data_IF_619346864452
#
_entry.id   IF_619346864452
#
_cell.length_a   1.000
_cell.length_b   1.000
_cell.length_c   1.000
_cell.angle_alpha   90.00
_cell.angle_beta   90.00
_cell.angle_gamma   90.00
#
_symmetry.space_group_name_H-M   'P 1'
#
loop_
_entity.id
_entity.type
_entity.pdbx_description
1 polymer ?
#
# COMPACT_ATOMS: atom_id res chain seq x y z
N UNK A 1 19.12 -4.17 -19.92
CA UNK A 1 17.78 -4.58 -19.04
C UNK A 1 17.23 -3.42 -20.13
N UNK A 2 16.05 -4.05 -20.27
CA UNK A 2 15.25 -3.62 -21.91
C UNK A 2 13.82 -2.72 -20.82
N UNK A 3 13.28 -1.61 -20.95
CA UNK A 3 12.28 -0.91 -20.21
C UNK A 3 11.07 -0.67 -21.37
N UNK A 4 10.00 -0.85 -21.07
CA UNK A 4 9.06 -0.12 -21.95
C UNK A 4 7.78 -0.66 -21.80
N UNK A 5 6.57 -0.45 -22.46
CA UNK A 5 5.34 -1.18 -22.17
C UNK A 5 5.02 -1.63 -23.08
N UNK A 6 5.99 -1.71 -24.41
CA UNK A 6 6.30 -2.79 -25.46
C UNK A 6 6.75 -4.57 -25.09
N UNK A 7 7.24 -3.84 -24.10
CA UNK A 7 7.79 -5.59 -23.62
C UNK A 7 6.84 -6.10 -22.47
N UNK A 8 5.70 -5.17 -22.57
CA UNK A 8 4.42 -6.38 -22.07
C UNK A 8 3.56 -7.10 -23.23
N UNK A 9 3.80 -6.92 -24.12
CA UNK A 9 2.90 -6.47 -25.65
C UNK A 9 3.75 -8.97 -25.95
N UNK A 10 4.88 -8.84 -25.50
CA UNK A 10 5.02 -10.20 -25.81
C UNK A 10 5.14 -11.00 -24.32
N UNK A 11 4.40 -10.34 -23.75
CA UNK A 11 3.93 -11.63 -22.71
C UNK A 11 5.09 -12.38 -21.73
N UNK A 12 5.98 -11.60 -21.50
CA UNK A 12 7.35 -12.64 -21.02
C UNK A 12 7.50 -13.44 -19.91
N UNK A 13 7.79 -14.20 -20.25
CA UNK A 13 8.06 -15.25 -18.88
C UNK A 13 9.68 -15.28 -18.64
N UNK A 14 10.19 -16.02 -17.28
CA UNK A 14 11.65 -16.42 -17.37
C UNK A 14 11.98 -17.58 -17.84
N UNK A 15 13.03 -17.83 -18.96
CA UNK A 15 13.02 -19.09 -19.53
C UNK A 15 12.62 -18.92 -21.54
N UNK A 16 11.77 -17.37 -21.54
CA UNK A 16 11.13 -17.38 -23.06
C UNK A 16 12.22 -17.55 -24.13
N UNK A 17 12.46 -17.98 -25.18
CA UNK A 17 12.92 -17.70 -26.21
C UNK A 17 13.13 -16.43 -26.79
N UNK A 18 13.75 -15.24 -26.78
CA UNK A 18 13.48 -14.11 -27.90
C UNK A 18 14.43 -14.21 -29.10
N UNK A 19 14.51 -13.71 -29.45
CA UNK A 19 15.34 -12.94 -30.91
C UNK A 19 15.52 -11.02 -30.68
N UNK A 20 16.49 -10.72 -29.83
CA UNK A 20 16.82 -9.58 -30.05
C UNK A 20 17.28 -9.02 -31.43
N UNK A 21 17.07 -7.95 -32.18
CA UNK A 21 17.73 -7.08 -33.42
C UNK A 21 18.15 -6.22 -33.15
N UNK A 22 19.63 -6.05 -33.36
CA UNK A 22 20.12 -4.15 -33.00
C UNK A 22 20.91 -4.28 -34.26
N UNK A 23 20.89 -3.36 -34.73
CA UNK A 23 21.19 -2.21 -36.10
C UNK A 23 21.98 -4.15 -37.05
N UNK A 24 20.75 -4.34 -37.49
CA UNK A 24 20.46 -5.70 -38.12
C UNK A 24 21.69 -6.97 -37.85
N UNK A 25 22.07 -6.93 -36.61
CA UNK A 25 22.58 -8.19 -36.10
C UNK A 25 21.00 -8.75 -35.15
N UNK A 26 20.92 -10.13 -35.29
CA UNK A 26 20.00 -10.83 -34.40
C UNK A 26 20.98 -11.93 -33.13
N UNK A 27 20.42 -11.52 -32.19
CA UNK A 27 20.65 -12.36 -31.16
C UNK A 27 19.86 -13.44 -30.33
N UNK A 28 19.97 -14.24 -30.41
CA UNK A 28 19.04 -15.54 -29.84
C UNK A 28 19.38 -15.33 -28.18
N UNK A 29 18.37 -14.90 -27.91
CA UNK A 29 18.42 -14.86 -26.30
C UNK A 29 17.16 -15.37 -25.69
N UNK A 30 17.13 -15.39 -23.99
CA UNK A 30 16.09 -15.91 -23.40
C UNK A 30 15.94 -14.68 -22.36
N UNK A 31 14.44 -14.60 -21.86
CA UNK A 31 13.69 -13.50 -21.12
C UNK A 31 15.01 -13.61 -19.19
N UNK A 32 15.70 -13.87 -18.66
CA UNK A 32 16.49 -14.24 -17.25
C UNK A 32 15.17 -13.49 -16.56
N UNK A 33 14.74 -12.12 -16.61
CA UNK A 33 13.89 -11.69 -15.49
C UNK A 33 12.74 -10.96 -15.94
N UNK A 34 11.43 -11.35 -15.82
CA UNK A 34 10.70 -10.02 -16.02
C UNK A 34 9.46 -9.52 -14.80
N UNK A 35 9.75 -8.07 -14.79
CA UNK A 35 9.15 -7.27 -13.61
C UNK A 35 7.87 -6.36 -14.67
N UNK A 36 6.69 -6.96 -14.51
CA UNK A 36 5.57 -6.53 -15.14
C UNK A 36 5.03 -4.74 -14.91
N UNK A 37 3.97 -4.44 -15.86
CA UNK A 37 4.12 -2.81 -15.98
C UNK A 37 3.24 -3.02 -14.53
N UNK A 38 2.96 -1.69 -13.92
CA UNK A 38 2.04 -1.47 -12.31
C UNK A 38 1.82 -0.19 -13.08
N UNK A 39 0.52 0.55 -13.18
CA UNK A 39 -0.19 1.65 -12.81
C UNK A 39 0.49 2.62 -11.03
N UNK A 40 0.70 3.76 -11.36
CA UNK A 40 0.32 4.25 -9.74
C UNK A 40 -0.65 4.24 -9.35
N UNK A 41 -0.58 3.27 -7.95
CA UNK A 41 -1.76 3.48 -7.27
C UNK A 41 -1.44 4.49 -6.18
N UNK A 42 -3.10 5.05 -6.58
CA UNK A 42 -2.90 6.35 -4.99
C UNK A 42 -3.23 6.10 -4.20
N UNK A 43 -2.45 6.49 -2.77
CA UNK A 43 -2.86 6.18 -1.39
C UNK A 43 -4.40 7.22 -0.87
N UNK A 44 -4.98 6.28 -0.15
CA UNK A 44 -6.50 6.88 0.29
C UNK A 44 -5.90 7.45 1.64
N UNK A 45 -6.76 8.56 1.94
CA UNK A 45 -7.04 8.89 3.43
C UNK A 45 -7.74 8.33 4.11
N UNK A 46 -7.23 8.28 5.46
CA UNK A 46 -7.74 7.66 6.36
C UNK A 46 -8.97 9.01 7.44
N UNK A 47 -9.12 8.43 8.81
CA UNK A 47 -10.14 8.88 9.38
C UNK A 47 -9.29 8.66 10.66
N UNK A 48 -9.75 9.68 11.54
CA UNK A 48 -8.77 9.76 13.12
C UNK A 48 -9.87 8.91 13.86
N UNK A 49 -9.52 8.04 14.98
CA UNK A 49 -10.46 6.93 16.05
C UNK A 49 -10.99 8.50 17.04
N UNK A 50 -12.12 8.70 17.45
CA UNK A 50 -12.73 9.33 18.25
C UNK A 50 -13.55 8.44 19.73
N UNK A 51 -12.91 9.23 21.00
CA UNK A 51 -14.04 9.10 21.70
C UNK A 51 -14.41 10.82 22.01
N UNK A 52 -15.79 10.83 22.24
CA UNK A 52 -16.73 11.79 22.30
C UNK A 52 -17.38 11.74 23.66
N UNK A 53 -16.95 13.17 24.44
CA UNK A 53 -17.92 13.00 26.18
C UNK A 53 -19.86 12.77 25.17
N UNK A 54 -20.75 12.38 26.08
CA UNK A 54 -22.03 12.82 25.77
C UNK A 54 -22.72 14.06 26.71
N UNK A 55 -22.10 14.56 27.40
CA UNK A 55 -22.09 16.23 28.12
C UNK A 55 -20.91 16.28 28.53
N UNK A 56 -20.89 17.73 29.32
CA UNK A 56 -19.68 18.70 29.51
C UNK A 56 -19.72 18.36 31.18
N UNK A 57 -18.18 18.14 31.26
CA UNK A 57 -17.65 18.04 32.79
C UNK A 57 -18.68 18.47 33.75
N UNK A 58 -19.40 18.14 34.88
CA UNK A 58 -19.83 18.50 35.84
C UNK A 58 -19.51 19.21 36.99
N UNK A 59 -18.13 18.94 37.10
CA UNK A 59 -16.79 19.47 38.28
C UNK A 59 -15.50 19.12 37.67
N UNK A 60 -14.99 20.20 38.08
CA UNK A 60 -13.44 20.77 37.62
C UNK A 60 -12.34 19.90 39.19
N UNK A 61 -13.59 19.91 40.33
CA UNK A 61 -12.59 19.61 41.54
C UNK A 61 -12.69 18.30 41.55
N UNK A 62 -11.45 17.55 41.45
CA UNK A 62 -10.89 16.14 42.26
C UNK A 62 -10.58 15.98 43.43
N UNK A 63 -10.19 17.07 44.26
CA UNK A 63 -9.85 16.78 45.40
C UNK A 63 -10.37 16.07 46.72
N UNK A 64 -11.49 15.94 46.28
CA UNK A 64 -12.42 15.00 47.46
C UNK A 64 -12.54 14.11 47.05
N UNK A 65 -13.38 14.12 45.75
CA UNK A 65 -13.40 12.89 44.98
C UNK A 65 -12.74 12.48 43.95
N UNK A 66 -11.89 11.55 44.01
CA UNK A 66 -10.73 11.46 42.73
C UNK A 66 -10.84 10.54 41.95
N UNK A 67 -10.61 10.73 40.69
CA UNK A 67 -11.35 9.87 39.23
C UNK A 67 -10.06 8.92 38.95
N UNK A 68 -9.54 7.66 38.52
CA UNK A 68 -8.75 7.04 37.77
C UNK A 68 -9.56 6.28 36.69
N UNK A 69 -9.00 6.56 35.25
CA UNK A 69 -9.07 5.52 34.42
C UNK A 69 -8.65 5.61 33.25
N UNK A 70 -8.45 4.45 32.29
CA UNK A 70 -7.79 4.20 31.35
C UNK A 70 -8.34 3.94 30.07
N UNK A 71 -7.52 4.51 29.07
CA UNK A 71 -8.11 4.60 27.51
C UNK A 71 -7.00 3.37 26.99
N UNK A 72 -7.17 1.78 26.30
CA UNK A 72 -6.83 1.50 25.92
C UNK A 72 -6.46 2.00 24.06
N UNK A 73 -5.25 2.36 23.64
CA UNK A 73 -4.86 2.95 22.22
C UNK A 73 -4.11 2.14 21.54
N UNK A 74 -4.26 1.19 20.85
CA UNK A 74 -3.14 0.53 19.59
C UNK A 74 -2.76 -0.49 20.51
N UNK A 75 -3.23 -1.32 21.52
CA UNK A 75 -2.95 -2.04 22.30
C UNK A 75 -2.07 -1.92 23.36
N UNK A 76 -1.67 -0.36 23.70
CA UNK A 76 -1.21 0.08 24.94
C UNK A 76 -2.20 1.10 26.13
N UNK A 77 -1.98 0.38 26.95
CA UNK A 77 -3.05 1.20 28.21
C UNK A 77 -2.27 2.49 28.74
N UNK A 78 -3.49 3.69 28.77
CA UNK A 78 -2.86 4.92 29.15
C UNK A 78 -3.61 5.24 30.09
N UNK A 79 -3.09 5.30 31.26
CA UNK A 79 -3.86 5.73 32.99
C UNK A 79 -3.94 6.84 33.44
N UNK A 80 -5.05 7.64 33.29
CA UNK A 80 -5.09 9.17 33.68
C UNK A 80 -5.75 9.01 35.11
N UNK A 81 -4.76 9.56 36.11
CA UNK A 81 -5.84 10.40 37.42
C UNK A 81 -5.26 11.76 37.53
N UNK A 82 -7.02 11.84 37.86
CA UNK A 82 -7.57 13.32 38.33
C UNK A 82 -7.97 13.38 39.88
N UNK A 83 -7.16 14.18 40.46
CA UNK A 83 -7.01 14.18 41.95
C UNK A 83 -6.84 15.60 42.26
N UNK A 84 -6.71 16.41 42.34
CA UNK A 84 -6.28 17.86 42.09
C UNK A 84 -7.81 18.80 41.43
N UNK A 85 -7.25 20.26 41.97
CA UNK A 85 -8.71 21.36 41.37
C UNK A 85 -8.00 21.64 40.05
N UNK A 86 -8.69 21.30 38.97
CA UNK A 86 -8.52 21.66 37.70
C UNK A 86 -8.64 23.30 37.27
N UNK A 87 -10.01 23.71 37.92
CA UNK A 87 -10.49 24.83 37.41
C UNK A 87 -11.26 25.82 36.56
N UNK A 88 -10.93 25.06 35.35
CA UNK A 88 -11.29 24.97 33.91
C UNK A 88 -11.49 23.84 33.10
N UNK A 89 -12.05 24.12 32.10
CA UNK A 89 -11.52 23.20 30.64
C UNK A 89 -10.06 23.14 30.60
N UNK A 90 -9.48 23.88 30.45
CA UNK A 90 -8.35 24.05 29.36
C UNK A 90 -7.34 23.38 30.91
N UNK A 91 -7.33 23.59 32.46
CA UNK A 91 -6.68 22.67 33.30
C UNK A 91 -7.08 21.31 33.03
N UNK A 92 -8.07 20.88 33.26
CA UNK A 92 -8.90 19.58 33.31
C UNK A 92 -7.78 18.81 31.86
N UNK A 93 -8.47 19.73 30.23
CA UNK A 93 -7.75 18.88 29.14
C UNK A 93 -6.03 18.92 29.29
N UNK A 94 -5.65 19.23 30.20
CA UNK A 94 -4.51 19.93 30.27
C UNK A 94 -3.67 18.63 31.44
N UNK A 95 -4.39 18.36 32.47
CA UNK A 95 -4.72 17.00 33.03
C UNK A 95 -4.72 15.51 32.29
N UNK A 96 -5.69 15.57 31.68
CA UNK A 96 -5.80 14.45 30.77
C UNK A 96 -4.85 14.21 29.79
N UNK A 97 -4.42 14.81 29.00
CA UNK A 97 -3.38 15.00 28.32
C UNK A 97 -1.99 14.75 28.46
N UNK A 98 -1.68 15.07 30.10
CA UNK A 98 -0.40 14.71 30.98
C UNK A 98 -0.61 13.03 30.67
N UNK A 99 -1.65 12.56 30.71
CA UNK A 99 -1.69 11.25 31.10
C UNK A 99 -1.46 10.43 29.78
N UNK A 100 -2.10 10.89 28.73
CA UNK A 100 -2.33 10.47 27.46
C UNK A 100 -0.90 10.95 26.90
N UNK A 101 0.30 10.97 27.68
CA UNK A 101 1.47 11.58 26.91
C UNK A 101 2.17 10.60 26.45
N UNK A 102 2.56 10.91 24.95
CA UNK A 102 3.35 9.69 24.13
C UNK A 102 1.88 8.87 23.44
N UNK A 103 0.77 8.80 23.49
CA UNK A 103 -0.25 7.87 22.84
C UNK A 103 0.22 8.31 21.66
N UNK A 104 0.34 9.28 21.01
CA UNK A 104 -0.36 9.84 19.69
C UNK A 104 -2.31 10.39 19.56
N UNK A 105 -2.85 9.87 21.35
CA UNK A 105 -4.01 10.57 21.25
C UNK A 105 -3.93 12.45 21.48
N UNK A 106 -4.79 12.99 21.64
CA UNK A 106 -4.78 14.43 22.17
C UNK A 106 -6.42 14.61 22.58
N UNK A 107 -6.93 14.85 23.98
CA UNK A 107 -7.69 15.53 24.30
C UNK A 107 -8.10 17.16 24.08
N UNK A 108 -9.22 17.53 23.38
CA UNK A 108 -9.84 18.90 23.23
C UNK A 108 -11.59 19.39 23.64
N UNK A 109 -11.57 20.26 23.79
CA UNK A 109 -13.03 20.96 23.68
C UNK A 109 -13.68 20.52 22.80
N UNK A 110 -14.36 20.45 22.43
CA UNK A 110 -15.76 20.61 21.34
C UNK A 110 -16.79 20.81 21.64
N UNK A 111 -17.07 22.03 22.29
CA UNK A 111 -18.35 22.60 21.86
C UNK A 111 -18.29 22.56 23.65
N UNK A 112 -17.77 22.40 24.49
CA UNK A 112 -17.85 22.26 26.25
C UNK A 112 -17.84 20.92 26.32
N UNK A 113 -17.30 20.25 25.57
CA UNK A 113 -17.76 18.41 25.84
C UNK A 113 -16.09 17.87 25.17
N UNK A 114 -15.56 17.03 26.10
CA UNK A 114 -14.37 16.59 25.90
C UNK A 114 -14.58 15.84 24.57
N UNK A 115 -13.38 15.87 23.58
CA UNK A 115 -13.04 15.24 22.72
C UNK A 115 -11.95 14.74 22.36
N UNK A 116 -11.55 13.27 22.28
CA UNK A 116 -10.14 12.60 22.59
C UNK A 116 -9.94 12.01 21.25
N UNK A 117 -9.06 12.33 20.50
CA UNK A 117 -8.64 11.95 18.70
C UNK A 117 -7.35 11.65 18.62
N UNK A 118 -7.02 10.98 17.88
CA UNK A 118 -5.63 10.96 16.97
C UNK A 118 -5.23 12.20 16.52
N UNK A 119 -3.52 12.51 16.92
CA UNK A 119 -3.29 13.65 16.75
C UNK A 119 -2.70 14.59 15.49
N UNK A 120 -2.72 13.77 14.37
CA UNK A 120 -2.69 13.98 12.69
C UNK A 120 -2.82 12.52 12.04
N UNK A 121 -2.98 13.17 10.95
CA UNK A 121 -2.48 12.02 9.96
C UNK A 121 -0.97 11.56 9.39
N UNK A 122 -0.18 11.03 8.88
CA UNK A 122 -0.92 9.39 8.48
C UNK A 122 -2.10 9.01 9.41
N UNK A 123 -3.38 8.79 9.52
CA UNK A 123 -3.83 8.20 10.69
C UNK A 123 -3.84 6.81 10.89
N UNK A 124 -3.49 6.64 11.96
CA UNK A 124 -3.06 4.63 12.25
C UNK A 124 -4.40 3.95 12.13
N UNK A 125 -5.75 4.38 12.37
CA UNK A 125 -6.72 4.41 12.66
C UNK A 125 -7.11 3.61 13.94
N UNK A 126 -8.52 2.52 13.55
CA UNK A 126 -8.19 1.95 15.13
C UNK A 126 -9.26 2.39 15.99
N UNK A 127 -9.69 1.75 17.00
CA UNK A 127 -10.89 1.82 18.15
C UNK A 127 -9.69 2.17 19.26
N UNK A 128 -9.92 3.44 20.01
CA UNK A 128 -10.03 3.71 21.09
C UNK A 128 -11.33 3.11 22.22
N UNK A 129 -10.49 2.50 23.02
CA UNK A 129 -11.46 1.64 24.22
C UNK A 129 -11.20 1.95 25.57
N UNK A 130 -11.86 1.90 26.36
CA UNK A 130 -11.90 2.04 27.86
C UNK A 130 -12.33 0.87 28.66
N UNK A 131 -11.55 0.62 30.31
CA UNK A 131 -12.32 -0.22 31.21
C UNK A 131 -13.30 0.45 31.78
N UNK A 132 -13.48 1.67 32.23
CA UNK A 132 -14.26 2.91 32.99
C UNK A 132 -14.23 4.43 32.60
N UNK A 133 -15.03 5.08 32.49
CA UNK A 133 -14.99 6.17 31.99
C UNK A 133 -16.21 7.13 33.15
N UNK A 134 -15.14 8.21 33.85
CA UNK A 134 -15.69 9.03 34.90
C UNK A 134 -17.33 10.15 34.27
N UNK A 135 -18.55 9.11 34.77
CA UNK A 135 -19.54 10.32 34.00
C UNK A 135 -19.27 11.82 34.58
N UNK A 136 -18.67 12.43 35.59
CA UNK A 136 -17.94 13.08 35.69
C UNK A 136 -17.41 14.30 34.88
N UNK A 137 -17.12 13.28 34.11
CA UNK A 137 -15.88 14.07 32.95
C UNK A 137 -16.49 13.94 30.96
N UNK A 138 -17.24 12.21 31.11
CA UNK A 138 -17.35 12.10 30.24
C UNK A 138 -19.12 12.20 29.79
N UNK A 139 -19.56 11.95 30.76
CA UNK A 139 -21.41 11.72 30.66
C UNK A 139 -21.84 10.14 30.91
N UNK A 140 -23.01 9.92 30.75
CA UNK A 140 -23.26 8.82 31.05
C UNK A 140 -23.20 7.84 29.81
N UNK A 141 -22.80 8.37 28.48
CA UNK A 141 -23.14 7.86 27.22
C UNK A 141 -22.41 8.29 26.09
N UNK A 142 -21.07 7.86 26.56
CA UNK A 142 -19.90 8.37 25.65
C UNK A 142 -20.00 7.75 23.99
N UNK A 143 -19.74 8.59 23.23
CA UNK A 143 -19.43 7.83 22.04
C UNK A 143 -18.29 7.39 21.93
N UNK A 144 -18.30 6.01 20.87
CA UNK A 144 -17.10 5.69 20.47
C UNK A 144 -16.99 5.45 18.73
N UNK A 145 -16.20 6.43 18.26
CA UNK A 145 -16.11 6.34 16.89
C UNK A 145 -14.71 5.59 15.79
N UNK A 146 -14.59 4.74 15.41
CA UNK A 146 -13.59 3.85 15.22
C UNK A 146 -12.80 4.51 13.76
N UNK A 147 -11.53 5.03 14.29
CA UNK A 147 -10.69 5.54 12.58
C UNK A 147 -10.67 4.37 11.84
N UNK A 148 -10.09 4.79 10.35
CA UNK A 148 -9.53 3.84 9.57
C UNK A 148 -8.12 4.66 9.31
N UNK A 149 -7.29 3.61 8.80
CA UNK A 149 -5.62 4.05 8.27
C UNK A 149 -5.46 4.88 7.13
N UNK A 150 -4.96 5.55 6.95
CA UNK A 150 -4.03 6.07 5.65
C UNK A 150 -3.37 4.96 5.50
N UNK A 151 -3.44 4.69 3.96
CA UNK A 151 -2.43 3.96 3.44
C UNK A 151 -1.78 5.25 2.36
N UNK A 152 -0.19 4.67 2.60
CA UNK A 152 0.31 5.03 1.19
C UNK A 152 0.11 4.80 -0.26
N UNK A 153 0.25 5.13 -1.20
CA UNK A 153 0.47 4.94 -2.44
C UNK A 153 1.83 4.32 -2.94
N UNK A 154 1.66 3.51 -4.04
CA UNK A 154 2.56 2.91 -5.19
C UNK A 154 3.22 3.70 -6.16
N UNK A 155 4.56 3.83 -6.65
CA UNK A 155 4.79 4.46 -7.45
C UNK A 155 4.65 3.80 -9.07
N UNK A 156 4.32 3.97 -9.87
CA UNK A 156 4.05 3.32 -11.47
C UNK A 156 5.72 2.55 -11.85
N UNK A 157 5.20 1.44 -11.97
CA UNK A 157 6.43 0.30 -12.55
C UNK A 157 6.12 0.27 -13.75
N UNK A 158 7.12 1.02 -14.89
CA UNK A 158 7.57 0.45 -16.18
C UNK A 158 7.61 -0.88 -16.61
N UNK A 159 7.90 -1.69 -17.56
CA UNK A 159 7.78 -3.16 -17.66
C UNK A 159 8.86 -3.12 -18.17
N UNK A 160 9.57 -4.31 -17.39
CA UNK A 160 11.16 -4.45 -17.53
C UNK A 160 11.37 -5.89 -17.77
N UNK A 161 12.01 -6.46 -18.19
CA UNK A 161 13.22 -7.86 -18.71
C UNK A 161 14.73 -7.66 -18.82
N UNK A 162 15.09 -8.67 -17.74
CA UNK A 162 16.68 -8.91 -18.84
C UNK A 162 16.56 -10.33 -19.44
N UNK A 163 17.69 -9.89 -20.19
CA UNK A 163 18.28 -11.07 -21.04
C UNK A 163 19.46 -11.43 -20.94
N UNK A 164 19.30 -12.94 -20.73
CA UNK A 164 20.72 -13.88 -20.79
C UNK A 164 20.82 -14.44 -22.68
N UNK A 165 21.95 -15.18 -22.63
CA UNK A 165 22.20 -16.55 -23.32
C UNK A 165 21.34 -17.67 -22.80
N UNK A 166 21.25 -18.53 -24.07
CA UNK A 166 20.93 -20.03 -23.86
C UNK A 166 22.06 -20.74 -22.46
N UNK A 167 23.34 -20.05 -22.17
CA UNK A 167 24.28 -20.67 -20.70
C UNK A 167 24.18 -19.96 -19.81
N UNK A 168 22.92 -19.28 -19.52
CA UNK A 168 22.34 -17.99 -18.49
C UNK A 168 23.13 -16.95 -18.25
N UNK A 169 24.60 -16.79 -19.11
CA UNK A 169 25.37 -15.39 -19.05
C UNK A 169 24.75 -14.21 -19.36
N UNK A 170 24.45 -13.04 -18.52
CA UNK A 170 23.83 -12.31 -18.38
C UNK A 170 24.03 -11.40 -19.98
N UNK A 171 22.90 -11.01 -20.65
CA UNK A 171 23.47 -10.29 -22.11
C UNK A 171 23.63 -8.90 -21.77
N UNK A 172 25.33 -8.45 -22.66
CA UNK A 172 25.52 -7.08 -22.31
C UNK A 172 26.02 -6.59 -23.39
N UNK A 173 25.38 -6.84 -24.68
CA UNK A 173 26.21 -6.56 -25.65
C UNK A 173 25.73 -5.15 -26.30
N UNK A 174 25.09 -4.66 -25.91
CA UNK A 174 24.06 -2.77 -26.36
C UNK A 174 24.91 -1.83 -25.66
N UNK A 175 25.12 -1.11 -26.59
CA UNK A 175 26.18 0.29 -26.18
C UNK A 175 24.77 1.19 -24.98
N UNK A 176 25.75 2.02 -23.69
CA UNK A 176 24.92 2.98 -23.57
C UNK A 176 24.06 3.68 -24.40
N UNK A 177 23.31 4.80 -23.79
CA UNK A 177 22.23 5.46 -24.84
C UNK A 177 20.86 4.78 -25.10
N UNK A 178 20.07 5.66 -26.09
CA UNK A 178 19.09 5.55 -26.43
C UNK A 178 19.47 4.72 -28.31
N UNK A 179 19.01 3.63 -28.29
CA UNK A 179 19.35 2.72 -29.10
C UNK A 179 17.75 2.31 -29.35
N UNK A 180 17.64 1.87 -31.22
CA UNK A 180 16.32 1.34 -31.90
C UNK A 180 16.85 -0.07 -31.90
N UNK A 181 16.07 -0.80 -31.43
CA UNK A 181 15.80 -2.52 -31.45
C UNK A 181 14.39 -3.04 -31.73
N UNK A 182 15.02 -4.36 -31.99
CA UNK A 182 13.22 -5.01 -31.69
C UNK A 182 13.21 -6.46 -31.07
N UNK A 183 12.61 -6.84 -30.10
CA UNK A 183 12.66 -7.62 -29.16
C UNK A 183 11.16 -8.56 -30.39
N UNK A 184 11.54 -9.82 -30.46
CA UNK A 184 10.27 -10.54 -30.65
C UNK A 184 10.88 -12.10 -30.16
N UNK A 185 9.48 -12.67 -29.72
CA UNK A 185 10.12 -14.03 -29.94
C UNK A 185 10.99 -14.79 -30.62
N UNK A 186 11.45 -16.01 -30.45
CA UNK A 186 12.88 -17.15 -31.20
C UNK A 186 11.89 -17.46 -32.13
N UNK A 187 11.91 -17.39 -33.28
CA UNK A 187 11.45 -18.23 -34.34
C UNK A 187 9.76 -17.48 -34.49
N UNK A 188 10.11 -16.31 -34.92
CA UNK A 188 8.58 -15.46 -34.86
C UNK A 188 8.15 -16.12 -36.10
N UNK A 189 8.36 -17.36 -36.94
CA UNK A 189 8.09 -18.45 -37.57
C UNK A 189 6.47 -19.27 -37.77
N UNK A 190 5.56 -19.02 -38.93
CA UNK A 190 4.25 -19.36 -38.65
C UNK A 190 4.59 -20.39 -39.74
N UNK A 191 3.80 -21.89 -39.25
CA UNK A 191 3.39 -22.90 -40.60
C UNK A 191 2.16 -22.49 -41.46
N UNK A 192 1.60 -22.87 -42.31
CA UNK A 192 0.45 -22.71 -42.82
C UNK A 192 0.15 -24.15 -42.00
N UNK A 193 -1.61 -24.52 -41.58
CA UNK A 193 -1.50 -25.44 -40.79
C UNK A 193 -2.54 -25.90 -41.81
N UNK A 194 -3.88 -25.14 -42.09
CA UNK A 194 -4.72 -25.00 -43.33
C UNK A 194 -5.11 -24.31 -44.37
N UNK A 195 -5.59 -23.99 -44.69
CA UNK A 195 -6.42 -22.99 -46.08
C UNK A 195 -7.83 -23.47 -46.09
N UNK A 196 -8.48 -22.09 -46.49
CA UNK A 196 -9.79 -22.25 -46.49
C UNK A 196 -10.16 -21.17 -47.44
N UNK A 197 -10.58 -21.08 -48.84
CA UNK A 197 -10.77 -19.89 -49.51
C UNK A 197 -9.80 -19.08 -49.42
N UNK A 198 -10.01 -17.89 -49.05
CA UNK A 198 -8.71 -16.81 -48.78
C UNK A 198 -8.60 -16.38 -47.71
N UNK A 199 -8.94 -17.28 -46.38
CA UNK A 199 -8.13 -17.44 -45.53
C UNK A 199 -7.36 -18.71 -45.30
N UNK A 200 -6.44 -18.21 -44.53
CA UNK A 200 -5.45 -19.30 -43.96
C UNK A 200 -5.16 -20.05 -42.33
N UNK A 201 -5.41 -20.40 -41.76
CA UNK A 201 -5.05 -21.21 -40.26
C UNK A 201 -3.39 -21.27 -39.94
N UNK A 202 -2.99 -20.09 -39.21
CA UNK A 202 -1.46 -20.39 -38.90
C UNK A 202 -0.93 -20.88 -37.37
N UNK A 203 0.01 -21.30 -37.29
CA UNK A 203 0.41 -22.32 -36.46
C UNK A 203 1.86 -21.60 -36.40
N UNK A 204 2.42 -21.10 -35.28
CA UNK A 204 3.64 -20.93 -34.41
C UNK A 204 4.41 -21.68 -34.52
N UNK A 205 5.50 -21.66 -34.72
CA UNK A 205 6.76 -22.66 -34.74
C UNK A 205 7.68 -21.86 -34.08
N UNK A 206 8.40 -22.70 -33.35
CA UNK A 206 9.44 -22.05 -32.11
C UNK A 206 10.30 -23.61 -32.34
N UNK A 207 12.09 -23.07 -32.58
CA UNK A 207 12.89 -23.98 -32.92
C UNK A 207 12.59 -25.43 -33.55
N UNK A 208 11.76 -24.90 -35.06
CA UNK A 208 11.77 -25.58 -35.74
C UNK A 208 10.10 -26.68 -35.50
N UNK A 209 9.79 -26.49 -34.29
CA UNK A 209 8.35 -27.69 -33.85
C UNK A 209 7.22 -26.55 -33.45
N UNK A 210 6.15 -27.24 -33.80
CA UNK A 210 5.00 -25.96 -33.70
C UNK A 210 4.33 -25.88 -31.88
N UNK A 211 4.59 -25.20 -31.72
CA UNK A 211 4.16 -24.96 -30.67
C UNK A 211 2.43 -24.75 -30.28
N UNK A 212 2.04 -25.44 -29.53
CA UNK A 212 0.67 -25.44 -29.18
C UNK A 212 0.04 -24.63 -28.47
N UNK A 213 -0.60 -23.79 -28.16
CA UNK A 213 -1.16 -23.19 -26.81
C UNK A 213 -2.05 -24.18 -25.94
N UNK A 214 -1.16 -24.54 -24.32
CA UNK A 214 -1.33 -24.99 -23.56
C UNK A 214 0.02 -26.42 -22.85
N UNK A 215 1.08 -26.58 -23.79
CA UNK A 215 2.55 -27.08 -23.39
C UNK A 215 3.32 -25.74 -22.76
N UNK A 216 3.43 -25.78 -21.72
CA UNK A 216 4.72 -25.09 -21.06
C UNK A 216 5.96 -25.91 -21.57
N UNK A 217 7.08 -25.16 -22.08
CA UNK A 217 8.58 -25.64 -22.07
C UNK A 217 8.93 -25.62 -20.33
#
# INVERSE_FOLDING_TARGET
MLTGDVVSEIAPFSGMPVTLTFNGTDYDLQIATYTPHQDAVPGTGGATAVLRASASPSTYDFTTTSQTFALTWQGITYTISLVANYGTMSGLLAAINGGLNGSGLIAQDDGGVIRIVEISSPWRGGSITSSFLPASVFGDSPVFTAGTASSGGSPAVTASVTLAYDSGTAFSGLPEGTQRISLAHRGNEYQIASTDGPSATVQRVVNGVVNTPGQAL
#
